data_IF_174525316501
#
_entry.id   IF_174525316501
#
_cell.length_a   1.000
_cell.length_b   1.000
_cell.length_c   1.000
_cell.angle_alpha   90.00
_cell.angle_beta   90.00
_cell.angle_gamma   90.00
#
_symmetry.space_group_name_H-M   'P 1'
#
loop_
_entity.id
_entity.type
_entity.pdbx_description
1 polymer ?
#
# COMPACT_ATOMS: atom_id res chain seq x y z
N UNK A 1 -1.05 -7.96 6.04
CA UNK A 1 -0.50 -6.93 5.24
C UNK A 1 -2.41 -6.30 4.84
N UNK A 2 -2.28 -4.75 5.29
CA UNK A 2 -3.74 -4.02 4.99
C UNK A 2 -3.42 -3.47 3.27
N UNK A 3 -4.53 -3.59 2.54
CA UNK A 3 -4.79 -2.69 1.12
C UNK A 3 -4.82 -1.37 1.26
N UNK A 4 -3.63 -0.97 0.52
CA UNK A 4 -4.11 0.76 0.34
C UNK A 4 -4.55 1.13 -1.23
N UNK A 5 -5.16 2.29 -0.66
CA UNK A 5 -5.89 3.13 -1.32
C UNK A 5 -5.33 4.22 -2.14
N UNK A 6 -5.68 4.79 -3.16
CA UNK A 6 -4.86 6.48 -3.63
C UNK A 6 -5.39 7.38 -3.19
N UNK A 7 -4.46 7.97 -2.60
CA UNK A 7 -4.41 9.17 -1.93
C UNK A 7 -5.03 10.44 -2.50
N UNK A 8 -4.96 9.96 -3.62
CA UNK A 8 -5.83 11.44 -4.47
C UNK A 8 -7.50 11.35 -4.50
N UNK A 9 -7.71 9.63 -4.74
CA UNK A 9 -8.83 9.61 -4.71
C UNK A 9 -9.72 10.24 -3.06
N UNK A 10 -8.95 9.63 -2.35
CA UNK A 10 -9.38 9.79 -0.97
C UNK A 10 -9.24 11.27 -0.62
N UNK A 11 -8.31 12.20 -1.01
CA UNK A 11 -8.23 13.46 -0.63
C UNK A 11 -9.80 14.46 -1.44
N UNK A 12 -9.66 13.71 -2.75
CA UNK A 12 -10.45 14.86 -3.40
C UNK A 12 -12.23 14.38 -3.09
N UNK A 13 -12.32 12.87 -2.39
CA UNK A 13 -13.70 12.72 -2.40
C UNK A 13 -14.09 12.39 -0.88
N UNK A 14 -13.18 13.46 0.47
CA UNK A 14 -13.25 12.93 1.86
C UNK A 14 -14.29 13.61 2.46
N UNK A 15 -15.07 14.76 1.90
CA UNK A 15 -15.97 15.27 2.26
C UNK A 15 -17.07 14.06 2.45
N UNK A 16 -17.90 13.41 1.17
CA UNK A 16 -18.41 12.15 1.27
C UNK A 16 -18.25 10.92 1.30
N UNK A 17 -16.91 10.93 1.54
CA UNK A 17 -16.69 9.19 1.81
C UNK A 17 -17.21 8.94 3.07
N UNK A 18 -18.08 7.63 3.86
CA UNK A 18 -17.73 7.73 5.18
C UNK A 18 -17.02 6.46 5.54
N UNK A 19 -16.47 5.81 6.23
CA UNK A 19 -15.42 4.92 6.48
C UNK A 19 -15.99 3.33 5.95
N UNK A 20 -17.39 3.44 5.72
CA UNK A 20 -18.01 1.87 5.39
C UNK A 20 -18.40 2.07 3.60
N UNK A 21 -18.00 0.71 2.87
CA UNK A 21 -17.98 0.94 1.64
C UNK A 21 -19.17 -0.19 1.17
N UNK A 22 -20.02 -0.18 0.13
CA UNK A 22 -20.55 -0.79 -0.43
C UNK A 22 -19.79 -1.78 -1.47
N UNK A 23 -19.68 -2.45 -1.93
CA UNK A 23 -18.97 -2.90 -3.08
C UNK A 23 -20.01 -3.94 -3.35
N UNK A 24 -20.56 -3.28 -4.83
CA UNK A 24 -21.64 -4.02 -5.57
C UNK A 24 -21.15 -4.67 -6.80
N UNK A 25 -21.59 -6.16 -6.90
CA UNK A 25 -21.39 -6.39 -8.31
C UNK A 25 -22.42 -6.65 -9.36
N UNK A 26 -22.21 -6.96 -10.68
CA UNK A 26 -23.12 -7.05 -11.88
C UNK A 26 -24.26 -8.44 -11.67
N UNK A 27 -23.94 -9.50 -10.46
CA UNK A 27 -24.83 -10.29 -10.24
C UNK A 27 -25.49 -10.14 -8.85
N UNK A 28 -25.61 -8.71 -8.44
CA UNK A 28 -26.30 -8.26 -7.17
C UNK A 28 -25.77 -8.70 -5.91
N UNK A 29 -24.99 -9.02 -6.05
CA UNK A 29 -23.92 -9.18 -4.87
C UNK A 29 -23.19 -8.07 -4.06
N UNK A 30 -23.72 -7.69 -2.64
CA UNK A 30 -23.10 -6.74 -1.70
C UNK A 30 -22.07 -7.04 -0.85
N UNK A 31 -20.67 -6.66 -1.31
CA UNK A 31 -19.66 -6.87 -0.05
C UNK A 31 -19.75 -5.41 0.73
N UNK A 32 -19.03 -5.47 2.17
CA UNK A 32 -18.91 -4.80 2.38
C UNK A 32 -17.52 -4.50 3.14
N UNK A 33 -16.90 -3.55 2.57
CA UNK A 33 -15.49 -3.31 3.10
C UNK A 33 -15.17 -2.25 4.48
N UNK A 34 -14.35 -1.83 4.80
CA UNK A 34 -13.75 -0.45 5.99
C UNK A 34 -12.58 0.08 5.92
N UNK A 35 -12.56 1.09 5.59
CA UNK A 35 -11.30 2.11 5.40
C UNK A 35 -10.92 2.82 6.50
N UNK A 36 -9.95 3.37 7.09
CA UNK A 36 -9.79 3.77 7.94
C UNK A 36 -9.64 5.11 8.13
N UNK A 37 -10.19 5.74 6.76
CA UNK A 37 -10.52 7.57 6.78
C UNK A 37 -9.51 8.39 6.96
N UNK A 38 -8.18 8.01 6.60
CA UNK A 38 -6.73 8.49 7.09
C UNK A 38 -6.19 9.24 5.33
N UNK A 39 -6.10 10.40 5.39
CA UNK A 39 -5.38 11.22 4.41
C UNK A 39 -4.33 10.93 3.87
N UNK A 40 -3.46 10.79 4.58
CA UNK A 40 -2.00 10.37 4.21
C UNK A 40 -1.73 8.75 3.94
N UNK A 41 -2.64 7.79 4.49
CA UNK A 41 -2.31 6.48 5.06
C UNK A 41 -3.30 5.13 4.66
N UNK A 42 -4.52 5.93 3.52
CA UNK A 42 -5.43 5.44 3.39
C UNK A 42 -5.53 3.73 2.92
N UNK A 43 -5.62 2.95 4.00
CA UNK A 43 -6.27 1.64 3.69
C UNK A 43 -7.32 0.85 4.37
N UNK A 44 -7.67 -0.02 3.59
CA UNK A 44 -8.63 -0.84 4.18
C UNK A 44 -8.32 -2.09 5.39
N UNK A 45 -9.34 -2.20 6.06
CA UNK A 45 -8.45 -2.59 7.70
C UNK A 45 -9.91 -3.15 7.85
N UNK A 46 -10.77 -3.79 7.03
CA UNK A 46 -12.11 -4.82 7.02
C UNK A 46 -12.69 -5.19 6.06
N UNK A 47 -13.60 -6.53 5.52
CA UNK A 47 -13.86 -7.08 4.29
C UNK A 47 -13.19 -7.40 2.98
N UNK A 48 -12.06 -7.21 3.27
CA UNK A 48 -11.06 -7.21 2.00
C UNK A 48 -11.15 -8.66 1.90
N UNK A 49 -10.43 -9.35 2.83
CA UNK A 49 -10.10 -10.71 2.56
C UNK A 49 -11.42 -11.87 2.14
N UNK A 50 -12.88 -11.39 2.45
CA UNK A 50 -14.29 -12.04 1.83
C UNK A 50 -13.83 -11.54 0.61
N UNK A 51 -14.22 -10.23 0.01
CA UNK A 51 -13.53 -9.71 -1.20
C UNK A 51 -12.49 -10.57 -2.17
N UNK A 52 -11.66 -10.62 -1.61
CA UNK A 52 -10.63 -11.60 -2.16
C UNK A 52 -10.88 -12.88 -2.42
N UNK A 53 -11.32 -13.50 -1.77
CA UNK A 53 -11.81 -14.66 -1.48
C UNK A 53 -13.16 -15.15 -2.41
N UNK A 54 -14.22 -14.60 -2.50
CA UNK A 54 -15.07 -14.40 -3.61
C UNK A 54 -15.01 -13.67 -5.05
N UNK A 55 -14.10 -13.02 -5.43
CA UNK A 55 -13.21 -12.90 -6.48
C UNK A 55 -12.49 -13.53 -7.07
N UNK A 56 -11.44 -14.48 -6.08
CA UNK A 56 -10.18 -14.79 -6.45
C UNK A 56 -9.51 -14.47 -6.94
N UNK A 57 -9.23 -13.46 -5.92
CA UNK A 57 -8.21 -12.62 -6.39
C UNK A 57 -6.93 -12.94 -6.61
N UNK A 58 -5.70 -12.67 -7.47
CA UNK A 58 -4.14 -12.66 -6.78
C UNK A 58 -3.73 -11.97 -5.87
N UNK A 59 -2.25 -12.70 -5.17
CA UNK A 59 -1.64 -11.88 -4.21
C UNK A 59 -1.09 -10.24 -4.36
N UNK A 60 -0.30 -10.35 -5.70
CA UNK A 60 -0.22 -8.85 -5.96
C UNK A 60 -0.93 -8.05 -7.41
N UNK A 61 -1.85 -7.43 -6.85
CA UNK A 61 -2.58 -6.69 -7.93
C UNK A 61 -3.04 -5.63 -7.92
N UNK A 62 -3.76 -4.40 -8.45
CA UNK A 62 -4.15 -3.46 -8.64
C UNK A 62 -5.99 -4.01 -8.62
N UNK A 63 -7.05 -3.80 -8.12
CA UNK A 63 -7.92 -3.73 -8.11
C UNK A 63 -8.63 -1.97 -8.90
N UNK A 64 -9.54 -1.82 -9.50
CA UNK A 64 -10.07 -0.08 -9.77
C UNK A 64 -11.20 -0.49 -9.39
N UNK A 65 -11.91 0.60 -8.75
CA UNK A 65 -13.22 0.72 -8.05
C UNK A 65 -13.84 1.97 -9.24
N UNK A 66 -15.57 1.53 -9.72
CA UNK A 66 -15.47 2.82 -10.16
C UNK A 66 -16.51 3.36 -8.80
N UNK A 67 -17.02 5.01 -8.65
CA UNK A 67 -17.32 5.12 -7.42
C UNK A 67 -18.34 5.56 -8.42
N UNK A 68 -19.77 5.14 -7.19
CA UNK A 68 -20.72 6.10 -7.92
C UNK A 68 -22.01 6.87 -6.96
N UNK A 69 -21.00 7.67 -5.91
CA UNK A 69 -21.78 8.43 -4.48
C UNK A 69 -22.03 7.53 -3.05
N UNK A 70 -22.32 8.33 -2.76
CA UNK A 70 -22.75 7.37 -0.85
C UNK A 70 -22.32 6.26 -0.88
N UNK A 71 -20.87 5.87 -0.85
CA UNK A 71 -19.91 4.85 -0.39
C UNK A 71 -19.90 3.81 -1.15
N UNK A 72 -21.16 4.08 -2.33
CA UNK A 72 -21.23 2.91 -2.96
C UNK A 72 -20.14 2.43 -4.52
N UNK A 73 -19.89 1.48 -4.30
CA UNK A 73 -18.62 1.13 -5.54
C UNK A 73 -18.68 -0.22 -6.62
N UNK A 74 -18.24 -0.01 -7.34
CA UNK A 74 -18.28 -1.32 -8.12
C UNK A 74 -16.68 -1.89 -8.59
N UNK A 75 -16.40 -3.08 -8.95
CA UNK A 75 -15.10 -3.81 -9.13
C UNK A 75 -15.03 -3.54 -10.57
N UNK A 76 -14.25 -2.40 -11.22
CA UNK A 76 -14.32 -1.38 -12.72
C UNK A 76 -13.17 -2.65 -13.45
N UNK A 77 -12.19 -3.17 -12.69
CA UNK A 77 -11.19 -4.10 -13.21
C UNK A 77 -10.04 -4.43 -12.11
N UNK A 78 -9.63 -5.55 -12.40
CA UNK A 78 -8.33 -6.07 -11.85
C UNK A 78 -7.31 -6.45 -12.51
N UNK A 79 -6.27 -5.84 -12.04
CA UNK A 79 -4.73 -6.30 -13.27
C UNK A 79 -3.92 -6.97 -11.87
N UNK A 80 -3.29 -8.07 -12.41
CA UNK A 80 -2.01 -8.37 -11.75
C UNK A 80 -0.94 -8.33 -12.27
N UNK A 81 -0.30 -7.77 -11.21
CA UNK A 81 1.00 -6.90 -11.29
C UNK A 81 2.32 -8.28 -11.10
N UNK A 82 2.71 -8.31 -12.96
CA UNK A 82 3.75 -9.35 -12.79
C UNK A 82 5.34 -8.53 -12.90
N UNK A 83 5.25 -7.04 -12.85
CA UNK A 83 6.68 -6.25 -12.17
C UNK A 83 6.31 -5.18 -11.86
N UNK A 84 7.57 -5.30 -11.38
CA UNK A 84 7.47 -3.54 -9.98
C UNK A 84 7.05 -2.39 -10.56
N UNK A 85 7.32 -1.94 -11.84
CA UNK A 85 6.94 -0.53 -13.10
C UNK A 85 5.80 -0.45 -12.81
N UNK A 86 4.76 -1.61 -12.47
CA UNK A 86 3.28 -1.65 -12.73
C UNK A 86 2.58 -1.45 -11.26
N UNK A 87 3.56 -0.84 -10.40
CA UNK A 87 3.24 -0.54 -9.28
C UNK A 87 2.49 0.86 -8.88
N UNK A 88 1.56 1.48 -8.27
CA UNK A 88 0.90 2.71 -8.47
C UNK A 88 1.97 3.38 -8.14
N UNK A 89 1.94 4.58 -8.36
CA UNK A 89 2.72 5.74 -7.79
C UNK A 89 2.73 6.47 -6.73
N UNK A 90 1.51 5.69 -5.73
CA UNK A 90 0.76 6.13 -4.24
C UNK A 90 1.47 4.82 -3.59
N UNK A 91 1.98 3.70 -4.09
CA UNK A 91 2.52 3.13 -3.51
C UNK A 91 3.29 2.98 -2.79
N UNK A 92 3.85 2.86 -1.55
CA UNK A 92 5.12 2.75 -0.81
C UNK A 92 6.29 1.38 -1.30
N UNK A 93 5.90 1.04 -2.44
CA UNK A 93 6.95 0.06 -2.68
C UNK A 93 7.71 0.69 -3.85
N UNK A 94 6.74 1.48 -4.80
CA UNK A 94 6.93 2.55 -5.70
C UNK A 94 8.45 3.22 -5.45
N UNK A 95 7.82 4.32 -4.02
CA UNK A 95 7.91 5.42 -2.99
C UNK A 95 10.24 4.56 -2.79
N UNK A 96 10.01 3.48 -2.28
CA UNK A 96 11.30 3.12 -2.20
C UNK A 96 12.87 3.25 -3.62
N UNK A 97 11.78 3.59 -4.59
CA UNK A 97 12.65 4.13 -5.72
C UNK A 97 13.02 5.36 -6.15
N UNK A 98 12.78 6.32 -5.40
CA UNK A 98 13.61 7.56 -5.15
C UNK A 98 13.93 7.67 -3.67
N UNK A 99 14.16 6.39 -3.30
CA UNK A 99 14.35 6.71 -1.41
C UNK A 99 15.79 6.01 -1.08
N UNK A 100 16.64 5.38 -2.30
CA UNK A 100 17.47 4.68 -1.72
C UNK A 100 19.27 4.79 -2.76
N UNK A 101 19.46 5.50 -1.72
CA UNK A 101 20.70 6.15 -1.95
C UNK A 101 21.60 4.86 -1.31
N UNK A 102 22.40 3.82 -2.71
CA UNK A 102 23.22 3.26 -2.19
C UNK A 102 24.78 4.14 -2.06
N UNK A 103 24.91 3.89 -0.94
CA UNK A 103 26.25 5.04 -0.33
C UNK A 103 27.58 3.65 -0.04
N UNK A 104 27.91 2.89 -1.41
CA UNK A 104 28.70 2.25 -0.90
C UNK A 104 30.13 3.28 -0.80
N UNK A 105 30.54 3.14 0.34
CA UNK A 105 31.74 4.09 0.99
C UNK A 105 32.78 2.93 1.28
N UNK A 106 33.88 2.49 0.20
CA UNK A 106 35.19 2.27 0.64
C UNK A 106 35.87 2.46 1.52
N UNK A 107 35.44 1.33 3.22
CA UNK A 107 36.34 1.86 3.89
C UNK A 107 37.95 1.69 3.44
N UNK A 108 38.56 3.15 3.66
CA UNK A 108 39.83 2.88 3.99
C UNK A 108 40.50 3.46 4.77
N UNK A 109 41.54 3.29 5.85
CA UNK A 109 42.78 3.45 6.91
C UNK A 109 42.64 5.04 7.17
N UNK A 110 41.91 6.27 6.45
CA UNK A 110 41.61 7.47 6.12
C UNK A 110 40.30 8.14 6.57
N UNK A 111 39.10 7.18 6.13
CA UNK A 111 37.56 7.79 6.36
C UNK A 111 37.39 6.63 7.57
N UNK A 112 38.17 5.90 8.09
CA UNK A 112 37.37 5.10 9.51
C UNK A 112 37.72 5.41 10.44
N UNK A 113 36.56 5.76 12.06
CA UNK A 113 37.59 5.72 12.78
C UNK A 113 37.72 4.61 13.21
N UNK A 114 38.89 3.95 13.88
CA UNK A 114 39.11 2.71 14.28
C UNK A 114 38.38 2.11 15.57
N UNK A 115 38.49 3.45 16.50
CA UNK A 115 38.01 3.79 17.43
C UNK A 115 36.41 3.42 17.87
N UNK A 116 35.35 4.06 17.06
CA UNK A 116 34.00 3.83 17.22
C UNK A 116 33.83 2.32 16.95
N UNK A 117 34.49 2.13 15.52
CA UNK A 117 34.12 0.64 14.98
C UNK A 117 34.40 -0.44 16.23
N UNK A 118 35.81 -0.38 17.23
CA UNK A 118 35.63 -1.32 18.03
C UNK A 118 34.22 -1.47 19.33
N UNK A 119 34.15 -0.29 19.20
CA UNK A 119 32.70 -0.73 20.39
C UNK A 119 31.44 -0.95 19.56
N UNK A 120 31.33 -0.74 18.55
CA UNK A 120 30.03 -0.76 17.77
C UNK A 120 30.42 -2.78 17.53
N UNK A 121 31.30 -3.34 17.54
CA UNK A 121 31.07 -4.66 17.74
C UNK A 121 31.34 -5.81 18.88
N UNK A 122 31.64 -4.71 19.83
CA UNK A 122 31.58 -4.99 21.64
C UNK A 122 30.39 -4.96 21.94
N UNK A 123 29.18 -4.02 21.32
CA UNK A 123 27.91 -3.89 21.42
C UNK A 123 26.83 -4.95 20.96
N UNK A 124 27.13 -5.72 19.81
CA UNK A 124 26.83 -7.03 19.40
C UNK A 124 26.89 -8.15 19.56
N UNK A 125 27.98 -8.12 20.89
CA UNK A 125 28.18 -9.44 21.46
C UNK A 125 27.57 -9.84 22.97
N UNK A 126 26.32 -8.54 23.27
CA UNK A 126 25.96 -8.57 24.47
C UNK A 126 24.56 -8.71 24.20
#
# INVERSE_FOLDING_TARGET
MFPKIDQVFVKTNMADLTKTWTIMNNEGVHHTIVFNKNLDHPVIVSGWKVLESYYNLPPDMVVAFAYYGNDNFSISSIKELNAFEELPKFHNRFLKREGIIFCDVDLTPQNVDHTKLVELFKKKLR
#
